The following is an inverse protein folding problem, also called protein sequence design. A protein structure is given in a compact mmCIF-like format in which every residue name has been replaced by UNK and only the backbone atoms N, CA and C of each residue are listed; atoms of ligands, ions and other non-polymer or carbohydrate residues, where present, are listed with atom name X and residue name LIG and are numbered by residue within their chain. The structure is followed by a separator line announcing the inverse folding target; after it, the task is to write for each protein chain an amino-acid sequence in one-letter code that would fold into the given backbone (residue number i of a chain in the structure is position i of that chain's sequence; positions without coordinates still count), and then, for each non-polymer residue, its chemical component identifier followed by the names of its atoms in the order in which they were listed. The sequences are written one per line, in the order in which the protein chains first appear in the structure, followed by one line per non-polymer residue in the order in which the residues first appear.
data_IF_326911732592
#
_entry.id   IF_326911732592
#
_cell.length_a   1.000
_cell.length_b   1.000
_cell.length_c   1.000
_cell.angle_alpha   90.00
_cell.angle_beta   90.00
_cell.angle_gamma   90.00
#
_symmetry.space_group_name_H-M   'P 1'
#
loop_
_entity.id
_entity.type
_entity.pdbx_description
1 polymer ?
#
# COMPACT_ATOMS: atom_id res chain seq x y z
N UNK A 1 -5.18 -14.07 -3.52
CA UNK A 1 -4.45 -12.72 -5.45
C UNK A 1 -4.28 -11.55 -4.37
N UNK A 2 -3.77 -10.91 -5.79
CA UNK A 2 -3.08 -9.71 -4.78
C UNK A 2 -4.38 -8.80 -4.21
N UNK A 3 -5.74 -8.67 -5.43
CA UNK A 3 -6.87 -8.23 -4.96
C UNK A 3 -7.05 -8.83 -3.52
N UNK A 4 -6.97 -10.31 -3.40
CA UNK A 4 -7.98 -10.69 -2.33
C UNK A 4 -6.85 -9.44 -0.79
N UNK A 5 -5.85 -9.63 -0.83
CA UNK A 5 -4.77 -8.77 0.22
C UNK A 5 -4.96 -7.23 -0.19
N UNK A 6 -6.12 -6.69 -1.26
CA UNK A 6 -6.23 -5.57 -0.65
C UNK A 6 -7.67 -5.64 -0.31
N UNK A 7 -8.37 -6.20 -0.96
CA UNK A 7 -9.73 -6.21 -0.08
C UNK A 7 -9.34 -6.57 1.48
N UNK A 8 -8.73 -7.54 1.79
CA UNK A 8 -8.55 -7.82 3.53
C UNK A 8 -8.18 -6.50 4.11
N UNK A 9 -6.98 -5.84 3.31
CA UNK A 9 -6.54 -4.50 3.56
C UNK A 9 -7.76 -3.60 3.92
N UNK A 10 -8.63 -3.28 3.44
CA UNK A 10 -9.80 -2.48 3.37
C UNK A 10 -10.83 -2.97 4.00
N UNK A 11 -11.25 -4.23 4.22
CA UNK A 11 -11.90 -4.39 4.98
C UNK A 11 -11.75 -4.34 6.81
N UNK A 12 -10.25 -4.22 6.87
CA UNK A 12 -9.47 -4.21 8.40
C UNK A 12 -9.40 -2.99 8.59
N UNK A 13 -9.36 -2.16 7.62
CA UNK A 13 -9.37 -0.36 8.34
C UNK A 13 -10.45 0.09 7.62
N UNK A 14 -11.55 0.11 6.85
CA UNK A 14 -12.47 1.30 6.38
C UNK A 14 -13.45 0.73 6.73
N UNK A 15 -14.65 2.04 6.86
CA UNK A 15 -15.74 1.32 7.30
C UNK A 15 -16.31 0.51 6.20
N UNK A 16 -18.07 -0.12 6.38
CA UNK A 16 -18.31 -1.07 5.48
C UNK A 16 -18.63 -0.33 4.12
N UNK A 17 -18.94 1.24 4.64
CA UNK A 17 -19.46 1.91 3.11
C UNK A 17 -18.20 2.40 2.45
N UNK A 18 -17.30 2.33 2.99
CA UNK A 18 -16.12 2.81 2.27
C UNK A 18 -15.50 1.92 1.25
N UNK A 19 -15.51 0.61 2.52
CA UNK A 19 -15.21 -0.86 2.05
C UNK A 19 -15.78 -1.02 0.31
N UNK A 20 -17.32 -0.68 0.60
CA UNK A 20 -18.39 -1.43 -0.52
C UNK A 20 -18.24 -0.19 -1.82
N UNK A 21 -17.38 1.22 -1.39
CA UNK A 21 -17.49 1.67 -2.72
C UNK A 21 -15.87 1.28 -3.15
N UNK A 22 -14.82 1.02 -2.18
CA UNK A 22 -13.75 0.46 -3.00
C UNK A 22 -13.65 -0.72 -3.92
N UNK A 23 -14.59 -1.47 -3.32
CA UNK A 23 -14.59 -2.53 -4.10
C UNK A 23 -15.91 -1.96 -5.37
N UNK A 24 -16.64 -1.59 -5.42
CA UNK A 24 -17.25 -1.02 -6.48
C UNK A 24 -16.22 -0.31 -7.84
N UNK A 25 -15.46 0.23 -7.17
CA UNK A 25 -14.46 1.03 -7.78
C UNK A 25 -12.98 0.24 -8.78
N UNK A 26 -12.86 -1.14 -7.71
CA UNK A 26 -11.98 -2.45 -8.76
C UNK A 26 -12.57 -2.45 -9.42
N UNK A 27 -14.10 -3.07 -9.61
CA UNK A 27 -15.19 -3.40 -10.68
C UNK A 27 -14.90 -2.17 -11.73
N UNK A 28 -15.11 -1.29 -11.39
CA UNK A 28 -14.90 -0.25 -12.51
C UNK A 28 -13.58 -0.03 -13.14
N UNK A 29 -12.78 -0.17 -12.34
CA UNK A 29 -11.55 0.15 -13.00
C UNK A 29 -11.18 -1.48 -13.91
N UNK A 30 -11.15 -2.11 -13.62
CA UNK A 30 -11.33 -3.59 -14.38
C UNK A 30 -12.17 -3.27 -15.36
N UNK A 31 -13.49 -2.95 -16.07
CA UNK A 31 -13.82 -2.80 -17.25
C UNK A 31 -12.94 -2.02 -18.06
N UNK A 32 -12.72 -1.27 -17.22
CA UNK A 32 -12.08 0.19 -18.23
C UNK A 32 -10.55 -0.17 -18.52
N UNK A 33 -9.87 -1.12 -17.74
CA UNK A 33 -8.22 -1.49 -17.73
C UNK A 33 -8.53 -2.50 -18.45
N UNK A 34 -9.37 -3.64 -18.92
CA UNK A 34 -9.35 -4.67 -19.08
C UNK A 34 -8.70 -5.37 -20.29
N UNK A 35 -8.29 -4.15 -21.42
CA UNK A 35 -7.70 -4.23 -22.38
C UNK A 35 -5.98 -3.71 -22.16
N UNK A 36 -5.67 -3.32 -20.87
CA UNK A 36 -4.53 -2.58 -20.71
C UNK A 36 -3.40 -3.42 -20.17
N UNK A 37 -2.24 -3.51 -20.50
CA UNK A 37 -1.40 -3.95 -19.78
C UNK A 37 0.06 -3.54 -19.72
N UNK A 38 0.63 -3.75 -18.60
CA UNK A 38 2.20 -3.11 -18.15
C UNK A 38 3.18 -3.94 -18.90
N UNK A 39 4.43 -3.15 -19.00
CA UNK A 39 5.38 -3.15 -19.77
C UNK A 39 6.16 -5.05 -19.70
N UNK A 40 5.90 -5.44 -18.88
CA UNK A 40 5.86 -6.92 -18.53
C UNK A 40 4.68 -7.62 -18.73
N UNK A 41 3.81 -7.15 -19.37
CA UNK A 41 2.59 -8.06 -19.79
C UNK A 41 1.79 -8.23 -18.60
N UNK A 42 1.53 -7.69 -17.25
CA UNK A 42 0.72 -8.01 -16.34
C UNK A 42 -0.08 -7.20 -16.35
N UNK A 43 -1.49 -7.27 -15.83
CA UNK A 43 -2.71 -6.45 -16.18
C UNK A 43 -2.43 -5.03 -15.28
N UNK A 44 -2.89 -3.64 -16.07
CA UNK A 44 -2.99 -2.39 -15.82
C UNK A 44 -3.36 -2.44 -13.77
N UNK A 45 -4.32 -2.78 -13.90
CA UNK A 45 -5.53 -3.29 -12.59
C UNK A 45 -4.57 -3.21 -11.35
N UNK A 46 -3.62 -4.35 -11.45
CA UNK A 46 -2.60 -4.92 -10.64
C UNK A 46 -1.53 -4.04 -9.97
N UNK A 47 -1.48 -2.58 -10.85
CA UNK A 47 -0.60 -1.67 -10.36
C UNK A 47 -1.68 -0.79 -9.98
N UNK A 48 -2.69 -0.60 -10.10
CA UNK A 48 -3.59 0.05 -9.25
C UNK A 48 -3.63 -0.36 -7.94
N UNK A 49 -4.42 -1.32 -8.07
CA UNK A 49 -4.43 -2.31 -6.75
C UNK A 49 -3.21 -2.36 -5.60
N UNK A 50 -2.07 -2.06 -5.90
CA UNK A 50 -0.60 -2.40 -5.45
C UNK A 50 -0.79 -0.76 -4.90
N UNK A 51 -0.96 0.28 -5.56
CA UNK A 51 -0.83 1.67 -5.11
C UNK A 51 -1.53 1.93 -4.43
N UNK A 52 -3.37 1.24 -4.91
CA UNK A 52 -4.60 1.53 -3.49
C UNK A 52 -3.57 1.10 -1.84
N UNK A 53 -3.08 -0.23 -1.92
CA UNK A 53 -2.72 -0.97 -0.88
C UNK A 53 -1.65 -0.59 -0.23
N UNK A 54 -0.72 0.13 -1.05
CA UNK A 54 0.37 1.28 -0.49
C UNK A 54 -0.02 2.32 0.25
N UNK A 55 -0.90 3.01 -0.23
CA UNK A 55 -1.95 4.89 0.13
C UNK A 55 -2.55 3.75 1.67
N UNK A 56 -3.20 2.62 1.52
CA UNK A 56 -3.85 2.14 2.84
C UNK A 56 -2.84 1.51 3.95
N UNK A 57 -2.17 0.85 3.75
CA UNK A 57 -0.95 0.66 4.64
C UNK A 57 0.16 0.90 5.20
N UNK A 58 0.76 1.49 3.66
CA UNK A 58 2.20 2.35 4.21
C UNK A 58 2.01 4.21 4.71
N UNK A 59 0.53 4.46 4.35
CA UNK A 59 0.88 5.75 4.16
C UNK A 59 -0.81 6.29 5.76
N UNK A 60 -1.98 5.31 5.31
CA UNK A 60 -2.47 5.52 6.00
C UNK A 60 -3.99 6.14 5.40
N UNK A 61 -4.06 6.16 4.15
CA UNK A 61 -5.38 6.79 3.65
C UNK A 61 -6.63 6.00 3.84
N UNK A 62 -7.39 7.06 3.53
CA UNK A 62 -9.14 6.87 3.73
C UNK A 62 -9.37 6.65 2.74
N UNK A 63 -10.97 6.11 3.09
CA UNK A 63 -11.99 5.85 1.77
C UNK A 63 -11.82 5.87 0.38
N UNK A 64 -12.01 7.51 0.55
CA UNK A 64 -12.15 8.35 -0.65
C UNK A 64 -10.86 8.23 -1.79
N UNK A 65 -9.29 8.50 -0.89
CA UNK A 65 -8.13 8.28 -1.65
C UNK A 65 -8.05 7.19 -2.02
N UNK A 66 -8.16 5.86 -0.98
CA UNK A 66 -8.42 4.78 -1.83
C UNK A 66 -8.86 4.30 -2.75
N UNK A 67 -10.30 4.56 -3.14
CA UNK A 67 -11.10 4.91 -4.28
C UNK A 67 -10.18 5.37 -5.36
N UNK A 68 -9.82 6.95 -5.32
CA UNK A 68 -8.93 7.57 -6.23
C UNK A 68 -7.85 6.86 -6.54
N UNK A 69 -7.16 6.20 -6.00
CA UNK A 69 -5.89 5.43 -6.23
C UNK A 69 -6.16 4.32 -6.90
N UNK A 70 -7.27 3.67 -6.96
CA UNK A 70 -7.82 2.70 -7.34
C UNK A 70 -8.05 3.33 -8.84
N UNK A 71 -8.93 4.59 -9.32
CA UNK A 71 -9.47 5.25 -10.41
C UNK A 71 -8.21 5.97 -10.94
N UNK A 72 -7.20 6.01 -10.58
CA UNK A 72 -5.99 6.81 -11.22
C UNK A 72 -5.52 6.85 -12.54
N UNK A 73 -5.07 5.18 -12.74
CA UNK A 73 -4.54 5.01 -14.20
C UNK A 73 -6.09 5.03 -14.63
N UNK A 74 -7.39 4.75 -14.84
CA UNK A 74 -8.42 4.52 -16.11
C UNK A 74 -8.59 6.41 -16.39
N UNK A 75 -8.81 7.03 -15.58
CA UNK A 75 -8.92 8.86 -15.61
C UNK A 75 -7.57 9.13 -16.44
N UNK A 76 -6.47 8.97 -15.82
CA UNK A 76 -4.92 9.37 -16.68
C UNK A 76 -4.99 8.85 -17.90
N UNK A 77 -5.38 7.20 -18.68
CA UNK A 77 -5.32 6.68 -19.69
C UNK A 77 -6.45 7.45 -20.48
N UNK A 78 -7.83 7.61 -19.97
CA UNK A 78 -9.19 8.87 -20.40
C UNK A 78 -8.44 9.93 -21.09
N UNK A 79 -7.79 10.79 -20.30
CA UNK A 79 -7.14 11.75 -20.75
C UNK A 79 -6.20 12.15 -21.70
N UNK A 80 -5.35 11.10 -22.38
CA UNK A 80 -4.74 10.76 -23.11
C UNK A 80 -5.51 10.34 -24.59
N UNK A 81 -6.50 10.08 -24.55
CA UNK A 81 -7.33 9.62 -25.93
C UNK A 81 -8.09 10.79 -26.37
N UNK A 82 -8.79 10.57 -26.06
CA UNK A 82 -10.11 12.61 -26.84
C UNK A 82 -10.41 13.17 -25.51
N UNK A 83 -10.73 14.23 -25.31
CA UNK A 83 -11.77 14.91 -24.82
C UNK A 83 -13.10 14.86 -24.64
N UNK A 84 -13.70 14.29 -25.26
CA UNK A 84 -15.07 13.51 -25.24
C UNK A 84 -15.38 12.49 -24.01
N UNK A 85 -14.31 11.52 -24.26
CA UNK A 85 -14.34 10.15 -23.60
C UNK A 85 -13.99 10.52 -21.98
N UNK A 86 -12.53 11.44 -21.72
CA UNK A 86 -12.20 12.48 -20.84
C UNK A 86 -14.27 13.15 -19.79
N UNK A 87 -14.56 13.60 -21.05
CA UNK A 87 -15.64 14.40 -20.21
C UNK A 87 -16.73 13.56 -19.52
N UNK A 88 -16.82 12.50 -20.54
CA UNK A 88 -18.25 11.19 -19.92
C UNK A 88 -17.54 10.67 -19.01
N UNK A 89 -16.17 10.13 -18.80
CA UNK A 89 -15.68 9.49 -18.02
C UNK A 89 -15.57 10.17 -16.82
N UNK A 90 -15.44 11.46 -16.59
CA UNK A 90 -15.04 12.46 -15.54
C UNK A 90 -16.68 12.78 -14.70
N UNK A 91 -17.62 12.75 -15.67
CA UNK A 91 -19.55 12.44 -14.83
C UNK A 91 -19.54 11.44 -14.40
N UNK A 92 -19.51 10.28 -15.24
CA UNK A 92 -19.30 8.81 -14.30
C UNK A 92 -18.48 8.56 -13.29
N UNK A 93 -17.70 9.17 -12.94
CA UNK A 93 -16.94 9.29 -12.41
C UNK A 93 -17.55 10.44 -10.69
N UNK A 94 -17.85 11.09 -11.24
CA UNK A 94 -18.42 12.53 -10.15
C UNK A 94 -20.07 11.46 -9.72
N UNK A 95 -20.66 11.10 -10.35
CA UNK A 95 -22.03 10.28 -10.00
C UNK A 95 -21.93 9.23 -9.22
N UNK A 96 -20.58 8.32 -9.69
CA UNK A 96 -20.73 6.66 -8.77
C UNK A 96 -20.14 6.88 -7.57
N UNK A 97 -19.44 7.70 -7.41
CA UNK A 97 -18.05 8.03 -6.46
C UNK A 97 -17.93 9.22 -5.64
N UNK A 98 -18.43 10.54 -6.19
CA UNK A 98 -18.51 12.07 -5.46
C UNK A 98 -17.23 12.53 -6.12
N UNK A 99 -17.74 13.63 -6.00
CA UNK A 99 -16.90 15.09 -6.85
C UNK A 99 -15.37 14.87 -5.65
N UNK A 100 -15.20 14.58 -4.44
CA UNK A 100 -13.36 14.87 -4.06
C UNK A 100 -12.70 13.47 -4.20
N UNK A 101 -13.73 12.51 -5.04
CA UNK A 101 -12.84 11.41 -5.58
C UNK A 101 -12.52 11.79 -7.25
N UNK A 102 -13.61 12.17 -7.71
CA UNK A 102 -13.12 13.08 -9.31
C UNK A 102 -11.96 14.20 -9.22
N UNK A 103 -12.14 15.32 -8.17
CA UNK A 103 -11.03 16.17 -8.11
C UNK A 103 -9.50 15.97 -7.55
N UNK A 104 -9.60 14.43 -7.18
CA UNK A 104 -8.26 13.84 -6.47
C UNK A 104 -7.84 12.99 -8.19
N UNK A 105 -8.66 12.31 -8.65
CA UNK A 105 -8.27 11.33 -9.88
C UNK A 105 -7.92 12.72 -11.22
N UNK A 106 -8.60 13.69 -11.60
CA UNK A 106 -8.44 14.45 -12.40
C UNK A 106 -6.77 15.43 -11.70
N UNK A 107 -6.42 15.95 -10.74
CA UNK A 107 -5.26 16.24 -10.19
C UNK A 107 -4.44 15.23 -10.93
N UNK A 108 -4.13 14.21 -10.28
CA UNK A 108 -3.33 12.94 -10.91
C UNK A 108 -3.09 12.91 -11.75
N UNK A 109 -3.93 12.73 -12.96
CA UNK A 109 -3.95 12.70 -14.69
C UNK A 109 -3.09 13.99 -14.65
N UNK A 110 -3.12 15.46 -14.68
CA UNK A 110 -2.35 15.72 -14.98
C UNK A 110 -1.47 16.51 -14.33
N UNK A 111 -0.79 16.09 -13.32
CA UNK A 111 -0.05 16.18 -12.93
C UNK A 111 1.39 15.12 -13.41
N UNK A 112 1.08 13.89 -14.26
CA UNK A 112 1.68 12.93 -14.53
C UNK A 112 2.19 13.60 -16.12
N UNK A 113 2.02 14.51 -16.62
CA UNK A 113 1.76 15.60 -17.58
C UNK A 113 3.13 16.31 -17.35
N UNK A 114 3.49 16.96 -16.33
CA UNK A 114 4.26 17.81 -16.05
C UNK A 114 5.78 17.00 -15.78
N UNK A 115 6.34 18.19 -17.16
CA UNK A 115 7.76 17.55 -17.56
C UNK A 115 8.45 18.17 -16.31
N UNK A 116 9.47 17.77 -15.45
CA UNK A 116 10.49 17.38 -14.64
C UNK A 116 11.30 18.07 -15.52
N UNK A 117 11.81 18.84 -15.51
CA UNK A 117 13.02 19.27 -15.85
C UNK A 117 14.44 18.41 -14.83
N UNK A 118 15.06 18.27 -15.46
CA UNK A 118 16.43 17.75 -14.78
C UNK A 118 17.57 18.51 -14.88
N UNK A 119 17.13 19.99 -14.72
CA UNK A 119 18.40 21.10 -14.35
C UNK A 119 18.27 21.86 -13.51
N UNK A 120 19.10 22.77 -13.07
CA UNK A 120 19.09 24.09 -11.89
C UNK A 120 17.37 24.43 -11.37
N UNK A 121 16.84 24.16 -12.18
CA UNK A 121 15.05 24.47 -11.85
C UNK A 121 14.35 23.22 -10.90
N UNK A 122 15.22 23.15 -9.94
CA UNK A 122 14.26 21.67 -9.05
C UNK A 122 13.31 22.56 -8.56
N UNK A 123 13.91 23.97 -7.77
CA UNK A 123 12.98 24.89 -7.03
C UNK A 123 11.27 25.22 -8.36
N UNK A 124 11.72 25.35 -9.05
CA UNK A 124 10.34 25.64 -10.40
C UNK A 124 9.61 24.18 -10.68
N UNK A 125 10.24 23.02 -10.49
CA UNK A 125 9.52 21.44 -10.83
C UNK A 125 8.60 21.32 -9.42
N UNK A 126 9.55 21.70 -8.06
CA UNK A 126 8.68 21.69 -6.79
C UNK A 126 7.42 22.87 -6.56
N UNK A 127 7.56 23.93 -6.85
CA UNK A 127 6.87 24.74 -7.28
C UNK A 127 5.70 24.06 -7.46
N UNK A 128 5.76 23.90 -9.23
CA UNK A 128 4.67 23.46 -10.18
C UNK A 128 4.18 22.64 -8.58
N UNK A 129 4.49 21.21 -8.57
CA UNK A 129 4.29 20.59 -7.82
C UNK A 129 3.13 20.87 -6.72
N UNK A 130 3.93 21.59 -5.86
CA UNK A 130 3.43 22.19 -4.52
C UNK A 130 1.34 22.72 -5.47
N UNK A 131 1.47 23.57 -6.48
CA UNK A 131 0.27 24.07 -6.68
C UNK A 131 -0.92 22.92 -6.99
N UNK A 132 -0.15 22.01 -8.10
CA UNK A 132 -0.58 20.84 -8.44
C UNK A 132 -1.41 20.09 -7.32
N UNK A 133 -0.98 20.56 -5.91
CA UNK A 133 -1.55 19.60 -4.85
C UNK A 133 -2.70 21.01 -3.84
N UNK A 134 -1.89 21.77 -4.18
CA UNK A 134 -2.71 23.14 -3.21
C UNK A 134 -4.01 22.83 -3.03
N UNK A 135 -4.83 22.41 -3.74
CA UNK A 135 -6.44 21.86 -3.54
C UNK A 135 -6.71 20.55 -2.24
N UNK A 136 -5.71 19.77 -2.77
CA UNK A 136 -6.40 18.18 -1.67
C UNK A 136 -5.24 17.65 -1.67
N UNK A 137 -4.15 17.78 -0.34
CA UNK A 137 -2.92 17.21 0.16
C UNK A 137 -2.82 15.52 -0.15
N UNK A 138 -4.32 14.89 -0.20
CA UNK A 138 -4.55 13.58 -0.33
C UNK A 138 -3.90 12.93 -1.36
N UNK A 139 -3.70 13.99 -2.75
CA UNK A 139 -3.21 14.05 -4.16
C UNK A 139 -1.41 13.63 -4.50
N UNK A 140 -0.86 14.40 -3.57
CA UNK A 140 0.58 13.76 -3.17
C UNK A 140 0.71 13.38 -2.43
N UNK A 141 0.26 12.21 -1.80
CA UNK A 141 0.10 11.21 -1.46
C UNK A 141 -0.34 10.15 -1.90
N UNK A 142 -1.21 9.89 -2.92
CA UNK A 142 -1.20 8.72 -3.68
C UNK A 142 -0.31 9.08 -4.39
N UNK A 143 -0.04 10.04 -5.17
CA UNK A 143 1.42 10.25 -5.92
C UNK A 143 2.56 9.65 -5.44
N UNK A 144 2.89 10.02 -4.05
CA UNK A 144 4.35 8.99 -3.65
C UNK A 144 4.17 7.46 -3.38
N UNK A 145 2.70 6.69 -3.08
CA UNK A 145 2.23 5.74 -3.08
C UNK A 145 2.68 4.93 -4.59
N UNK A 146 2.27 5.59 -5.70
CA UNK A 146 2.33 5.60 -7.05
C UNK A 146 3.77 5.51 -7.43
N UNK A 147 4.18 6.17 -7.03
CA UNK A 147 5.49 6.13 -6.89
C UNK A 147 6.50 5.11 -6.33
N UNK A 148 6.01 5.06 -5.03
CA UNK A 148 6.81 3.71 -4.65
C UNK A 148 6.47 2.27 -5.26
N UNK A 149 5.19 2.25 -5.42
CA UNK A 149 5.11 1.10 -6.74
C UNK A 149 5.91 1.01 -7.82
N UNK A 150 5.89 2.54 -8.83
CA UNK A 150 6.59 2.14 -9.77
C UNK A 150 7.99 2.08 -9.59
N UNK A 151 8.93 2.15 -8.46
CA UNK A 151 10.05 2.01 -8.43
C UNK A 151 10.44 0.53 -7.60
N UNK A 152 9.82 0.12 -6.81
CA UNK A 152 9.55 -1.11 -6.47
C UNK A 152 9.19 -2.35 -7.48
N UNK A 153 9.00 -1.89 -8.77
CA UNK A 153 8.64 -2.62 -9.82
C UNK A 153 9.65 -2.27 -11.12
N UNK A 154 10.52 -1.25 -11.04
CA UNK A 154 11.12 -0.94 -11.92
C UNK A 154 12.04 -1.17 -13.16
N UNK A 155 12.16 -2.75 -12.35
CA UNK A 155 12.80 -3.99 -13.51
C UNK A 155 11.91 -4.19 -14.85
N UNK A 156 10.18 -4.11 -14.72
CA UNK A 156 10.05 -4.16 -15.49
C UNK A 156 9.49 -3.44 -16.72
N UNK A 157 10.05 -1.56 -16.43
CA UNK A 157 10.14 -0.44 -17.25
C UNK A 157 11.95 -1.14 -18.77
N UNK A 158 11.34 -0.60 -19.82
CA UNK A 158 13.04 -0.44 -20.45
C UNK A 158 13.90 0.16 -20.08
N UNK A 159 15.42 -0.27 -19.95
CA UNK A 159 16.16 0.55 -19.56
C UNK A 159 16.52 1.79 -19.42
N UNK A 160 15.71 2.33 -20.79
CA UNK A 160 16.08 3.94 -21.62
C UNK A 160 15.55 4.72 -20.37
N UNK A 161 14.22 4.17 -19.32
CA UNK A 161 13.51 4.94 -18.32
C UNK A 161 13.76 4.87 -17.10
N UNK A 162 14.79 3.94 -16.91
CA UNK A 162 15.54 3.97 -15.12
C UNK A 162 15.89 5.07 -14.93
N UNK A 163 17.25 5.45 -15.67
CA UNK A 163 18.11 6.04 -14.85
C UNK A 163 16.87 7.68 -14.53
N UNK A 164 16.20 8.12 -15.46
CA UNK A 164 14.96 9.49 -15.28
C UNK A 164 14.02 9.05 -13.93
N UNK A 165 13.74 7.76 -13.76
CA UNK A 165 12.40 7.49 -12.83
C UNK A 165 13.38 7.28 -11.74
N UNK A 166 14.61 6.86 -11.74
CA UNK A 166 15.20 6.78 -10.40
C UNK A 166 16.16 8.10 -9.73
N UNK A 167 16.40 8.62 -10.76
CA UNK A 167 16.52 10.30 -11.02
C UNK A 167 15.55 11.51 -10.17
N UNK A 168 14.37 10.96 -10.82
CA UNK A 168 13.19 11.81 -9.82
C UNK A 168 12.82 11.39 -8.60
N UNK A 169 12.84 10.26 -8.41
CA UNK A 169 12.25 9.40 -7.08
C UNK A 169 13.62 9.97 -6.30
N UNK A 170 14.59 9.83 -6.60
CA UNK A 170 15.74 10.13 -5.31
C UNK A 170 15.59 11.94 -5.47
N UNK A 171 15.92 12.83 -6.49
CA UNK A 171 15.60 14.11 -6.16
C UNK A 171 14.54 14.86 -5.98
N UNK A 172 13.45 14.81 -6.02
CA UNK A 172 12.40 14.92 -5.80
C UNK A 172 11.64 14.22 -4.70
N UNK A 173 11.10 12.93 -5.06
CA UNK A 173 9.61 12.20 -4.48
C UNK A 173 10.42 11.70 -2.98
N UNK A 174 11.51 11.55 -3.15
CA UNK A 174 12.78 11.45 -1.60
C UNK A 174 12.22 12.80 -0.89
N UNK A 175 12.35 13.92 -1.16
CA UNK A 175 12.41 14.95 -0.34
C UNK A 175 11.04 15.17 0.20
N UNK A 176 9.76 14.84 -0.82
CA UNK A 176 8.40 15.28 -0.61
C UNK A 176 8.13 14.27 0.45
N UNK A 177 8.40 13.26 0.41
CA UNK A 177 8.49 11.95 1.50
C UNK A 177 9.00 12.53 2.80
N UNK A 178 10.20 13.24 2.62
CA UNK A 178 11.30 13.47 3.65
C UNK A 178 9.99 14.33 4.65
N UNK A 179 10.13 15.67 3.52
CA UNK A 179 8.85 16.96 4.94
C UNK A 179 7.52 16.60 4.90
N UNK A 180 6.78 15.30 4.63
CA UNK A 180 5.64 14.88 4.90
C UNK A 180 6.06 13.70 6.51
N UNK A 181 6.92 13.82 6.46
CA UNK A 181 7.55 12.80 7.46
C UNK A 181 7.50 10.76 7.22
N UNK A 182 7.10 10.62 6.15
CA UNK A 182 7.16 9.43 5.74
C UNK A 182 8.50 8.97 5.32
N UNK A 183 9.14 8.74 6.46
CA UNK A 183 10.54 7.97 6.56
C UNK A 183 10.84 6.65 5.91
N UNK A 184 10.07 6.18 6.08
CA UNK A 184 9.96 4.69 5.47
C UNK A 184 10.26 4.43 4.02
N UNK A 185 8.85 5.51 3.10
CA UNK A 185 8.91 5.80 1.79
C UNK A 185 10.29 6.49 1.66
N UNK A 186 10.53 7.38 1.76
CA UNK A 186 11.87 7.86 1.52
C UNK A 186 13.33 7.55 1.77
N UNK A 187 13.35 6.14 2.41
CA UNK A 187 14.26 5.31 2.46
C UNK A 187 14.57 4.31 1.38
N UNK A 188 12.87 3.69 1.24
CA UNK A 188 13.27 2.83 0.39
C UNK A 188 13.46 3.70 -1.24
N UNK A 189 12.84 4.71 -1.24
CA UNK A 189 12.59 5.32 -2.31
C UNK A 189 14.55 5.82 -3.24
N UNK A 190 15.15 5.76 -1.97
CA UNK A 190 16.29 6.35 -1.82
C UNK A 190 17.14 5.72 -1.92
N UNK A 191 16.81 3.77 -1.54
CA UNK A 191 17.71 2.62 -1.35
C UNK A 191 17.87 2.12 -3.17
N UNK A 192 16.67 1.98 -3.69
CA UNK A 192 15.79 1.55 -4.96
C UNK A 192 16.84 2.38 -5.74
N UNK A 193 16.33 4.12 -5.73
CA UNK A 193 17.47 4.60 -6.58
C UNK A 193 18.74 4.79 -6.76
N UNK A 194 19.17 4.91 -5.46
CA UNK A 194 20.51 4.60 -5.52
C UNK A 194 21.45 3.25 -6.78
N UNK A 195 20.20 1.74 -6.27
CA UNK A 195 20.90 0.74 -7.08
C UNK A 195 20.79 0.63 -8.67
N UNK A 196 20.02 1.78 -9.07
CA UNK A 196 19.59 1.92 -10.11
C UNK A 196 20.56 2.78 -11.27
N UNK A 197 20.86 4.18 -9.99
CA UNK A 197 22.13 5.11 -10.41
C UNK A 197 23.21 4.61 -10.74
N UNK A 198 23.74 4.44 -9.38
CA UNK A 198 25.04 4.40 -9.05
C UNK A 198 25.26 2.36 -8.66
N UNK A 199 24.95 1.46 -9.47
CA UNK A 199 25.07 0.14 -9.05
C UNK A 199 26.28 -0.44 -8.60
N UNK A 200 27.59 0.00 -8.73
CA UNK A 200 28.53 -0.39 -8.14
C UNK A 200 28.74 0.35 -6.73
N UNK A 201 28.61 2.16 -6.32
CA UNK A 201 28.38 2.10 -5.22
C UNK A 201 27.61 1.45 -3.93
N UNK A 202 26.28 1.43 -4.97
CA UNK A 202 25.71 0.40 -4.12
C UNK A 202 26.17 -0.83 -3.35
N UNK A 203 26.63 -1.57 -4.14
CA UNK A 203 26.94 -2.74 -3.71
C UNK A 203 28.31 -2.95 -3.24
N UNK A 204 29.42 -1.95 -3.13
CA UNK A 204 30.28 -1.81 -2.40
C UNK A 204 29.57 -1.61 -0.73
N UNK A 205 28.67 -0.71 -1.02
CA UNK A 205 27.91 0.16 -0.39
C UNK A 205 27.05 -1.33 0.97
N UNK A 206 26.63 -2.15 0.31
CA UNK A 206 25.72 -3.77 0.78
C UNK A 206 26.92 -4.41 0.82
N UNK A 207 27.67 -4.61 0.54
CA UNK A 207 28.85 -5.94 0.77
C UNK A 207 29.56 -5.15 2.63
N UNK A 208 29.95 -4.41 2.53
CA UNK A 208 30.52 -3.51 3.55
C UNK A 208 29.37 -3.59 4.93
N UNK A 209 28.10 -3.39 4.68
CA UNK A 209 27.05 -3.72 5.56
C UNK A 209 26.52 -4.89 6.03
N UNK A 210 26.70 -6.10 5.04
CA UNK A 210 26.90 -7.36 4.87
C UNK A 210 27.53 -7.57 5.99
N UNK A 211 29.49 -7.19 5.79
CA UNK A 211 30.17 -7.91 6.68
C UNK A 211 30.21 -7.16 7.75
N UNK A 212 29.76 -6.25 8.29
CA UNK A 212 29.17 -6.29 9.64
C UNK A 212 28.12 -6.41 10.37
N UNK A 213 27.28 -7.40 9.29
CA UNK A 213 25.90 -7.58 10.08
C UNK A 213 26.06 -8.24 11.49
N UNK A 214 26.71 -8.96 11.39
CA UNK A 214 26.43 -10.31 12.77
C UNK A 214 27.04 -9.19 14.21
N UNK A 215 27.96 -8.36 13.84
CA UNK A 215 28.49 -7.34 15.03
C UNK A 215 27.69 -6.80 15.71
N UNK A 216 26.87 -5.92 14.55
CA UNK A 216 25.98 -5.41 14.81
C UNK A 216 24.60 -5.86 15.23
N UNK A 217 24.11 -7.00 15.10
CA UNK A 217 22.98 -8.18 15.66
C UNK A 217 23.44 -8.19 16.73
N UNK A 218 24.65 -8.69 17.09
CA UNK A 218 25.14 -9.08 18.84
C UNK A 218 25.10 -7.58 19.49
N UNK A 219 25.57 -6.84 19.17
CA UNK A 219 25.71 -5.64 20.16
C UNK A 219 23.97 -5.02 19.98
N UNK A 220 23.32 -4.93 18.98
CA UNK A 220 21.63 -4.54 19.08
C UNK A 220 20.79 -5.61 20.22
N UNK A 221 21.55 -7.03 20.23
CA UNK A 221 21.14 -7.70 21.28
C UNK A 221 21.35 -7.44 22.53
N UNK A 222 22.78 -7.09 22.97
CA UNK A 222 23.11 -6.66 24.24
C UNK A 222 22.74 -5.62 24.95
N UNK A 223 22.35 -4.73 23.88
CA UNK A 223 21.64 -3.48 24.30
C UNK A 223 19.96 -3.80 25.00
N UNK A 224 19.31 -4.62 24.36
CA UNK A 224 17.96 -4.69 24.12
C UNK A 224 17.79 -5.78 25.28
N UNK A 225 18.34 -6.88 25.41
CA UNK A 225 18.52 -7.77 26.95
C UNK A 225 18.35 -6.97 28.03
N UNK A 226 18.80 -6.13 28.23
CA UNK A 226 18.63 -5.25 29.51
C UNK A 226 17.37 -4.74 29.93
N UNK A 227 16.95 -4.08 29.07
CA UNK A 227 15.71 -3.01 28.21
C UNK A 227 14.72 -4.05 28.29
N UNK A 228 14.38 -5.15 27.67
CA UNK A 228 13.13 -6.03 28.11
C UNK A 228 13.62 -6.56 29.25
N UNK A 229 14.28 -7.25 29.95
CA UNK A 229 14.25 -7.96 31.72
C UNK A 229 13.70 -6.94 32.01
N UNK A 230 14.15 -5.74 32.23
CA UNK A 230 13.28 -4.55 33.38
C UNK A 230 11.59 -4.11 32.46
N UNK A 231 11.36 -4.32 31.83
CA UNK A 231 10.62 -3.84 31.08
C UNK A 231 9.36 -5.03 31.31
N UNK A 232 9.81 -6.12 31.23
CA UNK A 232 8.82 -7.20 31.73
C UNK A 232 9.00 -7.63 33.28
N UNK A 233 9.75 -7.03 34.31
CA UNK A 233 10.06 -6.89 35.61
C UNK A 233 8.97 -5.86 36.04
N UNK A 234 8.55 -4.92 35.32
CA UNK A 234 7.99 -4.30 35.44
C UNK A 234 6.01 -4.18 35.05
N UNK A 235 5.87 -5.60 34.41
CA UNK A 235 4.16 -5.85 33.92
C UNK A 235 4.51 -5.18 32.77
N UNK A 236 4.65 -4.30 31.96
CA UNK A 236 4.72 -4.24 30.88
C UNK A 236 4.87 -5.09 29.76
N UNK A 237 3.94 -5.54 28.79
CA UNK A 237 3.75 -6.43 28.07
C UNK A 237 4.47 -5.98 26.56
N UNK A 238 5.76 -5.92 26.47
CA UNK A 238 6.62 -5.44 25.18
C UNK A 238 6.30 -6.19 23.85
N UNK A 239 6.35 -5.65 22.88
CA UNK A 239 6.35 -6.13 21.42
C UNK A 239 7.50 -5.44 21.23
N UNK A 240 8.91 -5.52 21.65
CA UNK A 240 10.40 -5.78 20.65
C UNK A 240 10.33 -5.95 19.42
N UNK A 241 10.12 -4.67 18.22
CA UNK A 241 10.85 -5.63 17.13
C UNK A 241 12.02 -4.72 16.69
N UNK A 242 13.43 -5.00 16.33
CA UNK A 242 14.30 -4.24 16.67
C UNK A 242 14.79 -3.82 14.78
N UNK A 243 14.70 -2.50 14.59
CA UNK A 243 14.49 -1.89 12.89
C UNK A 243 15.70 -2.50 12.13
N UNK A 244 15.61 -3.71 11.00
CA UNK A 244 16.80 -3.84 10.24
C UNK A 244 17.22 -2.98 9.62
N UNK A 245 18.86 -3.00 9.78
CA UNK A 245 19.75 -1.98 8.77
C UNK A 245 18.95 -2.07 7.05
N UNK A 246 19.34 -1.34 6.37
CA UNK A 246 19.34 -0.42 5.11
C UNK A 246 19.26 -0.96 4.19
N UNK A 247 20.25 -1.83 4.31
CA UNK A 247 20.20 -2.93 2.49
C UNK A 247 20.10 -4.28 3.20
N UNK A 248 19.61 -4.79 4.54
CA UNK A 248 18.51 -5.94 4.44
C UNK A 248 17.26 -6.23 4.51
N UNK A 249 16.53 -5.00 4.02
CA UNK A 249 15.02 -5.14 3.87
C UNK A 249 14.75 -5.52 2.83
N UNK A 250 15.67 -5.73 1.50
CA UNK A 250 15.23 -6.26 0.05
C UNK A 250 15.26 -7.35 -0.63
N UNK A 251 15.00 -8.54 0.99
CA UNK A 251 14.91 -9.90 0.71
C UNK A 251 13.91 -10.57 1.51
N UNK A 252 13.23 -9.96 2.95
CA UNK A 252 12.59 -10.87 3.42
C UNK A 252 11.16 -10.49 3.91
N UNK A 253 10.20 -10.70 3.03
CA UNK A 253 8.67 -11.06 3.36
C UNK A 253 8.00 -12.22 4.21
N UNK A 254 8.71 -11.93 5.39
CA UNK A 254 7.98 -13.22 6.50
C UNK A 254 6.76 -13.74 6.71
N UNK A 255 6.09 -14.17 5.95
CA UNK A 255 4.80 -14.82 6.33
C UNK A 255 4.56 -15.03 7.51
N UNK A 256 3.74 -14.21 9.12
CA UNK A 256 3.76 -14.75 9.73
C UNK A 256 2.20 -15.53 9.52
N UNK A 257 2.43 -16.91 9.67
CA UNK A 257 1.71 -17.91 9.36
C UNK A 257 1.47 -18.05 11.22
N UNK A 258 0.23 -17.75 12.14
CA UNK A 258 -0.21 -17.88 13.31
C UNK A 258 -0.30 -19.09 13.53
N UNK A 259 0.46 -20.12 14.18
CA UNK A 259 -0.28 -21.25 14.52
C UNK A 259 -1.66 -20.90 15.67
N UNK A 260 -2.40 -22.15 16.17
CA UNK A 260 -2.39 -22.00 17.24
C UNK A 260 -1.93 -22.92 18.30
N UNK A 261 -2.09 -22.85 19.55
CA UNK A 261 -1.28 -23.07 20.59
C UNK A 261 -2.76 -24.25 20.68
N UNK A 262 -1.82 -26.01 21.17
CA UNK A 262 -2.86 -27.19 21.36
C UNK A 262 -3.03 -26.84 22.98
N UNK A 263 -4.03 -26.92 23.16
CA UNK A 263 -4.46 -26.94 24.76
C UNK A 263 -4.18 -28.48 25.45
N UNK A 264 -3.61 -29.02 25.98
CA UNK A 264 -3.46 -30.29 26.70
C UNK A 264 -4.51 -30.67 27.47
N UNK A 265 -5.62 -31.63 26.83
CA UNK A 265 -6.34 -32.40 27.62
C UNK A 265 -5.57 -33.74 28.21
N UNK A 266 -5.68 -33.70 29.68
CA UNK A 266 -5.40 -35.05 30.78
C UNK A 266 -6.50 -35.73 31.18
N UNK A 267 -6.77 -36.81 30.48
CA UNK A 267 -7.44 -38.15 30.99
C UNK A 267 -8.58 -37.77 32.21
N UNK A 268 -9.41 -38.30 32.57
CA UNK A 268 -10.15 -39.65 32.68
C UNK A 268 -11.53 -39.85 33.00
N UNK A 269 -11.63 -41.41 32.93
CA UNK A 269 -13.23 -41.75 32.80
C UNK A 269 -14.08 -42.38 33.52
N UNK A 270 -15.08 -41.91 34.02
CA UNK A 270 -15.78 -42.89 34.53
C UNK A 270 -17.22 -42.89 34.17
N UNK A 271 -18.11 -44.14 34.21
CA UNK A 271 -19.53 -44.69 33.80
C UNK A 271 -20.32 -44.53 34.58
N UNK A 272 -21.90 -43.76 33.91
CA UNK A 272 -22.76 -44.99 33.84
C UNK A 272 -24.12 -44.34 33.26
N UNK A 273 -24.97 -45.35 32.84
CA UNK A 273 -25.86 -45.88 32.23
C UNK A 273 -27.22 -44.73 32.31
N UNK A 274 -28.12 -44.15 31.54
CA UNK A 274 -29.23 -44.84 31.84
C UNK A 274 -30.31 -44.32 30.63
N UNK A 275 -31.09 -45.25 30.05
CA UNK A 275 -32.07 -44.71 29.30
C UNK A 275 -33.10 -43.73 29.27
N UNK A 276 -34.07 -43.04 28.47
CA UNK A 276 -35.44 -43.62 28.24
C UNK A 276 -35.25 -41.98 26.70
N UNK A 277 -36.14 -42.62 25.55
CA UNK A 277 -36.52 -42.18 24.69
C UNK A 277 -37.52 -40.65 24.76
N UNK A 278 -38.46 -40.71 23.40
CA UNK A 278 -38.42 -38.78 22.90
C UNK A 278 -40.02 -38.34 23.33
N UNK A 279 -40.53 -36.83 23.36
CA UNK A 279 -41.15 -36.50 22.37
C UNK A 279 -41.13 -35.71 21.83
N UNK A 280 -42.33 -35.27 20.78
CA UNK A 280 -41.85 -35.01 19.52
C UNK A 280 -42.88 -33.99 19.31
N UNK A 281 -43.49 -32.99 18.64
CA UNK A 281 -44.50 -31.58 18.20
C UNK A 281 -44.58 -30.82 18.75
N UNK A 282 -44.87 -29.70 18.52
CA UNK A 282 -45.28 -28.67 17.24
C UNK A 282 -45.29 -27.47 17.21
N UNK A 283 -45.13 -26.42 16.40
CA UNK A 283 -45.84 -25.92 14.78
C UNK A 283 -46.55 -25.03 15.58
N UNK A 284 -46.66 -23.41 15.52
CA UNK A 284 -47.14 -22.46 15.04
C UNK A 284 -46.04 -21.29 14.83
N UNK A 285 -46.27 -20.80 14.22
CA UNK A 285 -47.04 -20.31 13.16
C UNK A 285 -47.70 -18.74 13.87
N UNK A 286 -47.06 -17.49 13.71
CA UNK A 286 -47.63 -16.07 13.68
C UNK A 286 -46.93 -15.34 13.08
N UNK A 287 -47.95 -15.09 11.97
CA UNK A 287 -47.51 -13.25 10.71
C UNK A 287 -47.31 -11.98 12.07
N UNK A 288 -46.88 -11.28 11.27
CA UNK A 288 -46.78 -10.10 11.59
C UNK A 288 -47.81 -8.74 11.25
N UNK A 289 -48.02 -7.78 11.49
CA UNK A 289 -48.49 -6.71 11.00
C UNK A 289 -48.13 -5.48 11.82
N UNK A 290 -48.23 -4.07 11.14
CA UNK A 290 -47.08 -2.97 11.07
C UNK A 290 -47.72 -1.61 11.82
N UNK A 291 -47.08 -0.40 12.15
CA UNK A 291 -47.05 0.76 12.09
C UNK A 291 -46.11 1.35 11.14
#
# INVERSE_FOLDING_TARGET
TRYDKLRSAIRRTLSPDEAAAADRALEYAAEHTASQVRHDGSPMLDHAAEVARIGLEEIGLGGDSVVAAILHDVVRTASRQDEETFLRLTDEIRDRFGKEVLGMTVSLSHISDIRLKASREQAENFRELIVSYSEDPRVILIKLADRLEVMRRLEIFPREKWRKKSWESLNLYAQIAHKLGLYNIKSELEDIALRYLEPQDYQHIADKLAETESERRAFIARVLEPITQRLDQAGCATTSRAAPSRSSRSGRRCTSSTSPSRASTTSSPSASSSTVRPRRRNSSAGRPTPW
#
